data_IF_717230560496
#
_entry.id   IF_717230560496
#
_cell.length_a   1.000
_cell.length_b   1.000
_cell.length_c   1.000
_cell.angle_alpha   90.00
_cell.angle_beta   90.00
_cell.angle_gamma   90.00
#
_symmetry.space_group_name_H-M   'P 1'
#
loop_
_entity.id
_entity.type
_entity.pdbx_description
1 polymer ?
#
# COMPACT_ATOMS: atom_id res chain seq x y z
N UNK A 1 12.52 -6.72 -12.88
CA UNK A 1 11.58 -7.90 -12.60
C UNK A 1 9.97 -7.98 -13.68
N UNK A 2 9.60 -8.47 -13.87
CA UNK A 2 8.41 -8.71 -13.86
C UNK A 2 6.97 -8.71 -13.22
N UNK A 3 5.71 -8.39 -13.78
CA UNK A 3 4.88 -7.87 -12.61
C UNK A 3 4.13 -8.57 -11.83
N UNK A 4 4.96 -9.94 -11.69
CA UNK A 4 4.38 -11.03 -10.48
C UNK A 4 5.47 -10.76 -10.03
N UNK A 5 6.37 -10.98 -9.72
CA UNK A 5 7.84 -10.43 -8.98
C UNK A 5 7.99 -9.65 -8.06
N UNK A 6 7.25 -8.30 -8.74
CA UNK A 6 7.31 -7.43 -8.02
C UNK A 6 5.73 -7.04 -7.19
N UNK A 7 5.04 -8.22 -7.82
CA UNK A 7 3.96 -8.13 -6.65
C UNK A 7 4.23 -8.88 -5.15
N UNK A 8 4.99 -10.15 -5.38
CA UNK A 8 5.82 -10.78 -4.28
C UNK A 8 6.50 -10.29 -3.59
N UNK A 9 7.09 -9.13 -4.00
CA UNK A 9 7.95 -8.16 -2.82
C UNK A 9 7.10 -7.25 -2.10
N UNK A 10 5.78 -6.89 -2.29
CA UNK A 10 5.34 -6.18 -1.26
C UNK A 10 4.99 -6.51 0.27
N UNK A 11 5.71 -5.63 0.57
CA UNK A 11 5.61 -5.94 2.20
C UNK A 11 4.00 -5.52 3.51
N UNK A 12 4.05 -6.38 3.95
CA UNK A 12 2.44 -5.63 4.58
C UNK A 12 3.09 -6.32 5.99
N UNK A 13 2.55 -5.45 7.17
CA UNK A 13 3.14 -5.09 8.35
C UNK A 13 2.25 -6.00 8.80
N UNK A 14 2.50 -6.48 10.19
CA UNK A 14 1.52 -6.97 11.29
C UNK A 14 0.33 -5.69 11.48
N UNK A 15 -0.89 -6.28 11.74
CA UNK A 15 -1.75 -5.07 12.18
C UNK A 15 -1.74 -4.95 13.71
N UNK A 16 -2.02 -3.43 13.40
CA UNK A 16 -2.10 -3.06 15.34
C UNK A 16 -2.99 -1.92 15.14
N UNK A 17 -3.35 -1.81 16.34
CA UNK A 17 -4.74 -1.29 16.54
C UNK A 17 -4.63 -0.27 17.87
N UNK A 18 -5.69 0.48 17.97
CA UNK A 18 -6.30 1.71 18.70
C UNK A 18 -7.59 1.09 19.64
N UNK A 19 -8.48 2.11 19.64
CA UNK A 19 -9.65 1.77 20.76
C UNK A 19 -10.67 2.21 19.53
N UNK A 20 -10.22 2.70 18.35
CA UNK A 20 -10.88 3.41 17.35
C UNK A 20 -11.16 2.40 15.76
N UNK A 21 -9.89 2.08 15.54
CA UNK A 21 -9.64 1.18 14.38
C UNK A 21 -8.77 0.55 14.41
N UNK A 22 -8.48 -0.07 12.85
CA UNK A 22 -7.46 -1.23 12.82
C UNK A 22 -6.62 -0.16 11.46
N UNK A 23 -5.37 -0.48 11.82
CA UNK A 23 -4.58 0.01 11.31
C UNK A 23 -3.12 -1.06 10.52
N UNK A 24 -2.18 -1.03 9.09
CA UNK A 24 -1.66 -1.77 8.77
C UNK A 24 -0.67 -0.55 7.72
N UNK A 25 0.58 -1.24 7.60
CA UNK A 25 1.48 -0.18 7.03
C UNK A 25 1.72 -1.07 5.72
N UNK A 26 1.94 -1.04 4.44
CA UNK A 26 2.51 -1.65 3.00
C UNK A 26 3.31 -0.85 2.91
N UNK A 27 4.17 -1.75 2.48
CA UNK A 27 6.05 -0.82 1.81
C UNK A 27 6.00 -1.90 0.25
N UNK A 28 5.91 -0.59 -0.27
CA UNK A 28 6.22 -1.21 -2.12
C UNK A 28 7.94 -1.48 -2.31
N UNK A 29 7.80 -2.31 -3.46
CA UNK A 29 9.26 -2.00 -4.09
C UNK A 29 9.57 -0.37 -4.93
N UNK A 30 10.55 -0.39 -4.43
CA UNK A 30 11.00 0.75 -5.52
C UNK A 30 10.39 1.60 -6.94
N UNK A 31 10.66 -0.05 -7.74
CA UNK A 31 9.85 0.08 -8.96
C UNK A 31 8.58 0.53 -9.08
N UNK A 32 8.27 0.22 -8.09
CA UNK A 32 6.45 0.69 -7.58
C UNK A 32 6.31 1.71 -8.10
N UNK A 33 7.05 2.42 -7.27
CA UNK A 33 6.78 4.09 -6.34
C UNK A 33 6.24 5.00 -7.06
N UNK A 34 6.31 4.84 -8.85
CA UNK A 34 6.03 5.51 -10.34
C UNK A 34 4.01 5.13 -10.05
N UNK A 35 3.96 3.90 -9.55
CA UNK A 35 2.17 3.87 -10.14
C UNK A 35 1.51 4.34 -8.65
N UNK A 36 2.45 5.21 -7.53
CA UNK A 36 1.48 5.92 -6.78
C UNK A 36 1.21 7.12 -7.18
N UNK A 37 0.03 7.34 -6.87
CA UNK A 37 -0.31 8.93 -6.79
C UNK A 37 0.33 9.59 -6.44
N UNK A 38 1.02 11.21 -6.58
CA UNK A 38 1.45 11.85 -6.08
C UNK A 38 0.26 13.05 -5.40
N UNK A 39 -1.29 13.20 -6.30
CA UNK A 39 -2.08 13.87 -6.05
C UNK A 39 -3.39 13.89 -5.09
N UNK A 40 -3.24 12.84 -4.55
CA UNK A 40 -4.21 11.51 -3.56
C UNK A 40 -4.22 10.53 -3.20
N UNK A 41 -4.83 10.10 -2.19
CA UNK A 41 -4.92 8.92 -1.47
C UNK A 41 -5.43 8.02 -2.35
N UNK A 42 -4.94 6.99 -2.73
CA UNK A 42 -5.23 5.90 -3.40
C UNK A 42 -7.06 5.62 -2.51
N UNK A 43 -8.07 5.05 -3.44
CA UNK A 43 -9.10 4.44 -3.59
C UNK A 43 -8.87 2.78 -3.33
N UNK A 44 -9.46 1.75 -3.19
CA UNK A 44 -9.67 0.51 -3.08
C UNK A 44 -9.33 0.09 -4.29
N UNK A 45 -9.93 0.82 -4.99
CA UNK A 45 -9.39 -0.07 -6.72
C UNK A 45 -8.22 0.44 -7.31
N UNK A 46 -7.70 1.68 -7.22
CA UNK A 46 -6.50 2.22 -7.28
C UNK A 46 -5.60 0.89 -6.45
N UNK A 47 -5.29 1.26 -5.23
CA UNK A 47 -4.47 -0.02 -4.70
C UNK A 47 -4.51 -0.99 -4.99
N UNK A 48 -5.81 -1.82 -5.38
CA UNK A 48 -5.65 -3.19 -5.74
C UNK A 48 -5.14 -3.25 -7.38
N UNK A 49 -5.37 -1.51 -8.03
CA UNK A 49 -4.90 -2.01 -9.27
C UNK A 49 -3.54 -2.07 -9.37
N UNK A 50 -2.43 -1.87 -8.93
CA UNK A 50 -0.88 -1.12 -8.37
C UNK A 50 -0.62 -2.73 -8.07
N UNK A 51 -1.58 -3.67 -7.54
CA UNK A 51 -1.27 -5.03 -6.93
C UNK A 51 -0.87 -5.34 -5.39
N UNK A 52 -1.60 -4.08 -4.68
CA UNK A 52 -1.44 -4.65 -3.02
C UNK A 52 -2.81 -5.41 -2.84
N UNK A 53 -2.63 -6.34 -2.18
CA UNK A 53 -4.09 -7.37 -1.89
C UNK A 53 -4.33 -7.39 0.00
N UNK A 54 -5.28 -7.35 -0.16
CA UNK A 54 -5.66 -7.27 1.64
C UNK A 54 -7.19 -7.53 1.46
N UNK A 55 -7.83 -7.61 2.60
CA UNK A 55 -9.00 -7.85 2.85
C UNK A 55 -10.29 -6.28 2.52
N UNK A 56 -11.75 -6.51 2.52
CA UNK A 56 -12.09 -5.46 2.56
C UNK A 56 -12.26 -4.68 3.74
N UNK A 57 -12.59 -3.53 2.97
CA UNK A 57 -12.91 -2.37 4.19
C UNK A 57 -11.43 -1.59 4.39
N UNK A 58 -10.01 -1.79 4.15
CA UNK A 58 -9.21 -0.73 4.53
C UNK A 58 -8.95 0.81 3.55
N UNK A 59 -8.56 1.48 4.12
CA UNK A 59 -9.15 3.09 3.55
C UNK A 59 -7.40 3.03 3.46
N UNK A 60 -6.70 3.81 2.57
CA UNK A 60 -5.68 4.41 3.02
C UNK A 60 -5.47 5.87 2.93
N UNK A 61 -5.11 6.15 4.04
CA UNK A 61 -4.93 7.28 4.99
C UNK A 61 -3.74 8.38 5.05
N UNK A 62 -3.07 7.80 4.43
CA UNK A 62 -1.68 8.51 4.44
C UNK A 62 -0.78 7.92 3.45
N UNK A 63 0.31 8.34 2.85
CA UNK A 63 1.78 7.86 2.28
C UNK A 63 2.68 8.81 2.98
N UNK A 64 3.87 7.44 3.66
CA UNK A 64 4.61 7.80 4.43
C UNK A 64 5.87 7.68 3.17
N UNK A 65 6.55 8.79 3.15
CA UNK A 65 8.25 8.94 1.78
C UNK A 65 9.37 9.01 2.91
N UNK A 66 9.91 7.55 2.89
CA UNK A 66 10.78 7.76 3.85
C UNK A 66 11.83 8.53 2.86
N UNK A 67 12.43 10.11 3.88
CA UNK A 67 13.38 11.27 3.86
C UNK A 67 14.05 10.34 2.51
N UNK A 68 14.94 11.62 1.83
CA UNK A 68 15.83 11.70 0.83
C UNK A 68 16.65 10.66 1.75
#
# INVERSE_FOLDING_TARGET
MNREEMQRNIYYSDKYYDDEFEYRHVVLPREMVKLVPKTHLMSEEEWRGIGVQQSKGWVHYMTHSPGK
#
